data_IF_376267734936
#
_entry.id   IF_376267734936
#
_cell.length_a   1.000
_cell.length_b   1.000
_cell.length_c   1.000
_cell.angle_alpha   90.00
_cell.angle_beta   90.00
_cell.angle_gamma   90.00
#
_symmetry.space_group_name_H-M   'P 1'
#
loop_
_entity.id
_entity.type
_entity.pdbx_description
1 polymer ?
#
# COMPACT_ATOMS: atom_id res chain seq x y z
N UNK A 1 -14.04 4.24 -5.54
CA UNK A 1 -12.64 4.74 -3.91
C UNK A 1 -12.18 5.56 -4.58
N UNK A 2 -11.32 4.68 -5.22
CA UNK A 2 -9.97 5.02 -5.26
C UNK A 2 -9.68 6.04 -6.15
N UNK A 3 -10.34 6.42 -7.44
CA UNK A 3 -10.70 6.67 -8.24
C UNK A 3 -10.86 8.03 -7.62
N UNK A 4 -11.69 8.59 -6.80
CA UNK A 4 -12.16 9.66 -6.06
C UNK A 4 -10.91 10.31 -5.01
N UNK A 5 -9.77 9.43 -4.58
CA UNK A 5 -8.61 10.40 -3.93
C UNK A 5 -7.85 10.31 -5.12
N UNK A 6 -7.85 9.70 -6.07
CA UNK A 6 -7.01 9.79 -7.09
C UNK A 6 -7.70 11.76 -7.67
N UNK A 7 -8.37 11.80 -7.62
CA UNK A 7 -8.63 12.95 -8.49
C UNK A 7 -8.60 14.02 -7.52
N UNK A 8 -8.42 14.15 -6.15
CA UNK A 8 -7.89 14.93 -5.42
C UNK A 8 -6.19 14.86 -4.81
N UNK A 9 -5.22 13.59 -5.21
CA UNK A 9 -4.26 13.27 -5.12
C UNK A 9 -3.51 13.48 -6.02
N UNK A 10 -3.88 13.12 -7.48
CA UNK A 10 -3.00 13.17 -8.33
C UNK A 10 -3.46 14.07 -9.71
N UNK A 11 -2.70 14.61 -10.45
CA UNK A 11 -2.98 15.57 -11.51
C UNK A 11 -2.98 15.25 -12.30
N UNK A 12 -3.65 15.16 -13.26
CA UNK A 12 -3.80 14.77 -14.35
C UNK A 12 -4.27 13.49 -14.84
N UNK A 13 -4.64 12.93 -13.47
CA UNK A 13 -5.27 11.49 -13.11
C UNK A 13 -6.07 10.49 -14.71
N UNK A 14 -6.66 11.19 -15.06
CA UNK A 14 -7.05 10.24 -16.39
C UNK A 14 -5.92 9.99 -17.59
N UNK A 15 -4.73 10.37 -17.31
CA UNK A 15 -3.39 9.92 -18.39
C UNK A 15 -2.49 8.75 -18.00
N UNK A 16 -3.29 7.88 -17.91
CA UNK A 16 -2.63 6.50 -17.37
C UNK A 16 -1.89 5.71 -17.93
N UNK A 17 -1.69 6.63 -19.42
CA UNK A 17 -0.85 6.18 -20.45
C UNK A 17 0.71 6.17 -19.82
N UNK A 18 0.72 7.75 -18.95
CA UNK A 18 2.11 8.20 -18.74
C UNK A 18 2.52 7.27 -16.75
N UNK A 19 3.78 7.32 -16.92
CA UNK A 19 4.52 6.07 -16.23
C UNK A 19 4.20 6.89 -14.47
N UNK A 20 4.72 8.12 -14.77
CA UNK A 20 4.48 9.03 -13.46
C UNK A 20 3.19 8.89 -13.05
N UNK A 21 1.76 9.00 -13.32
CA UNK A 21 1.11 8.98 -13.12
C UNK A 21 0.40 7.50 -12.57
N UNK A 22 1.33 6.84 -13.20
CA UNK A 22 0.68 5.18 -12.82
C UNK A 22 1.33 4.78 -11.29
N UNK A 23 2.87 5.33 -11.31
CA UNK A 23 3.51 5.30 -10.14
C UNK A 23 3.01 5.86 -9.12
N UNK A 24 2.47 7.32 -9.02
CA UNK A 24 1.63 7.85 -8.38
C UNK A 24 0.07 7.15 -7.84
N UNK A 25 -0.88 6.45 -8.90
CA UNK A 25 -2.20 5.58 -8.12
C UNK A 25 -1.08 4.27 -7.38
N UNK A 26 0.31 3.66 -7.97
CA UNK A 26 0.61 2.69 -7.44
C UNK A 26 1.16 2.84 -5.64
N UNK A 27 1.51 4.37 -5.67
CA UNK A 27 1.62 4.59 -4.48
C UNK A 27 0.96 5.42 -3.66
N UNK A 28 -0.33 6.13 -4.03
CA UNK A 28 -1.35 5.94 -3.42
C UNK A 28 -2.63 5.03 -2.52
N UNK A 29 -2.41 4.13 -3.79
CA UNK A 29 -2.67 2.66 -3.42
C UNK A 29 -2.02 1.87 -2.03
N UNK A 30 -0.79 2.14 -2.34
CA UNK A 30 -0.07 1.17 -1.17
C UNK A 30 -0.14 1.92 0.18
N UNK A 31 0.10 3.31 0.57
CA UNK A 31 0.00 4.43 1.58
C UNK A 31 -1.66 4.05 2.30
N UNK A 32 -2.61 4.01 1.29
CA UNK A 32 -3.80 4.04 1.55
C UNK A 32 -4.35 2.90 2.34
N UNK A 33 -3.61 2.14 1.84
CA UNK A 33 -3.75 -0.06 2.04
C UNK A 33 -2.72 -0.18 3.55
N UNK A 34 -1.99 0.49 3.47
CA UNK A 34 -0.99 0.34 4.67
C UNK A 34 -1.88 0.65 5.94
N UNK A 35 -2.53 2.28 5.64
CA UNK A 35 -2.89 2.85 6.56
C UNK A 35 -4.30 2.31 7.86
N UNK A 36 -5.07 1.83 6.92
CA UNK A 36 -6.21 1.21 6.57
C UNK A 36 -5.79 0.00 7.82
N UNK A 37 -4.72 -0.65 7.25
CA UNK A 37 -4.26 -1.90 7.88
C UNK A 37 -3.73 -1.87 9.52
N UNK A 38 -2.72 -0.49 9.51
CA UNK A 38 -2.87 -0.10 10.92
C UNK A 38 -4.18 0.05 12.02
N UNK A 39 -4.67 0.76 11.52
CA UNK A 39 -6.13 1.37 12.06
C UNK A 39 -6.88 0.13 12.33
N UNK A 40 -6.97 -0.94 11.42
CA UNK A 40 -7.53 -2.35 11.61
C UNK A 40 -6.71 -3.11 13.07
N UNK A 41 -5.46 -3.28 12.85
CA UNK A 41 -4.52 -4.11 13.54
C UNK A 41 -4.68 -3.13 15.03
N UNK A 42 -5.00 -1.81 15.14
CA UNK A 42 -5.04 -0.95 16.38
C UNK A 42 -6.27 -1.35 17.25
N UNK A 43 -7.01 -1.01 16.76
CA UNK A 43 -8.79 -1.24 16.84
C UNK A 43 -9.28 -2.71 17.23
N UNK A 44 -8.49 -3.83 16.49
CA UNK A 44 -8.58 -5.07 16.63
C UNK A 44 -8.07 -5.77 18.16
N UNK A 45 -6.08 -4.98 18.00
CA UNK A 45 -5.34 -5.38 19.18
C UNK A 45 -5.91 -4.96 20.62
N UNK A 46 -6.88 -3.86 20.52
CA UNK A 46 -7.43 -2.90 21.48
C UNK A 46 -8.93 -3.86 22.23
N UNK A 47 -9.56 -4.42 20.68
CA UNK A 47 -11.04 -4.95 21.54
C UNK A 47 -10.22 -6.49 21.58
N UNK A 48 -9.36 -7.38 21.46
CA UNK A 48 -9.15 -8.58 21.61
C UNK A 48 -8.19 -8.55 22.98
N UNK A 49 -7.54 -7.74 23.58
CA UNK A 49 -7.01 -7.15 24.54
C UNK A 49 -8.11 -7.23 26.02
N UNK A 50 -9.16 -6.58 25.75
CA UNK A 50 -10.38 -5.99 26.63
C UNK A 50 -11.19 -7.28 26.37
N UNK A 51 -11.45 -8.08 25.34
CA UNK A 51 -12.29 -9.47 25.30
C UNK A 51 -11.41 -10.51 26.16
N UNK A 52 -9.97 -10.37 26.63
CA UNK A 52 -9.16 -11.66 26.10
C UNK A 52 -9.53 -12.95 25.50
N UNK A 53 -9.94 -12.10 24.13
CA UNK A 53 -9.77 -12.98 22.93
C UNK A 53 -8.77 -13.57 22.11
N UNK A 54 -8.27 -14.46 22.02
CA UNK A 54 -7.22 -15.09 21.01
C UNK A 54 -7.83 -15.06 19.73
N UNK A 55 -9.31 -15.39 19.30
CA UNK A 55 -9.35 -15.08 17.83
C UNK A 55 -9.09 -13.61 17.34
N UNK A 56 -9.56 -12.83 18.47
CA UNK A 56 -9.36 -11.31 17.50
C UNK A 56 -8.05 -10.34 18.01
N UNK A 57 -7.16 -10.80 18.37
CA UNK A 57 -5.61 -10.88 18.75
C UNK A 57 -5.25 -11.38 17.49
N UNK A 58 -5.26 -12.96 16.92
CA UNK A 58 -5.13 -13.20 15.78
C UNK A 58 -5.23 -12.77 14.53
N UNK A 59 -6.45 -12.45 14.71
CA UNK A 59 -6.72 -11.39 13.71
C UNK A 59 -6.58 -9.82 12.97
N UNK A 60 -5.90 -9.44 14.41
CA UNK A 60 -5.18 -8.22 14.69
C UNK A 60 -3.95 -8.55 13.70
N UNK A 61 -3.27 -9.39 14.28
CA UNK A 61 -2.16 -10.08 13.60
C UNK A 61 -1.52 -10.23 12.10
N UNK A 62 -3.21 -11.10 11.38
CA UNK A 62 -3.76 -10.99 9.69
C UNK A 62 -3.55 -9.45 9.30
N UNK A 63 -4.09 -8.40 9.79
CA UNK A 63 -3.91 -7.21 9.43
C UNK A 63 -2.80 -6.62 9.45
N UNK A 64 -1.64 -6.71 10.65
CA UNK A 64 -0.36 -6.38 10.63
C UNK A 64 0.59 -6.89 9.84
N UNK A 65 0.36 -8.10 9.29
CA UNK A 65 0.88 -8.67 8.31
C UNK A 65 0.47 -8.26 6.86
N UNK A 66 -0.87 -7.79 7.18
CA UNK A 66 -1.14 -7.45 5.25
C UNK A 66 -0.41 -5.68 5.22
N UNK A 67 -0.33 -5.22 6.36
CA UNK A 67 0.34 -3.45 6.44
C UNK A 67 1.79 -4.19 5.91
N UNK A 68 2.47 -4.99 6.67
CA UNK A 68 4.03 -5.43 6.59
C UNK A 68 4.19 -5.97 4.65
N UNK A 69 3.38 -6.59 4.24
CA UNK A 69 2.98 -6.92 2.95
C UNK A 69 2.85 -5.85 2.19
N UNK A 70 1.95 -4.66 2.38
CA UNK A 70 2.08 -3.93 1.25
C UNK A 70 2.89 -2.82 1.46
N UNK A 71 4.14 -2.82 2.27
CA UNK A 71 5.21 -2.11 2.69
C UNK A 71 6.30 -3.27 1.82
N UNK A 72 6.65 -3.87 1.48
CA UNK A 72 7.27 -4.76 0.29
C UNK A 72 6.92 -4.77 -0.73
N UNK A 73 5.68 -4.82 -1.01
CA UNK A 73 5.05 -4.59 -2.08
C UNK A 73 5.21 -2.89 -2.80
N UNK A 74 5.04 -2.13 -2.02
CA UNK A 74 5.02 -0.40 -2.60
C UNK A 74 6.94 -0.10 -2.95
N UNK A 75 7.59 -0.60 -1.69
CA UNK A 75 9.29 -0.95 -1.79
C UNK A 75 9.37 -1.78 -3.55
N UNK A 76 9.02 -3.13 -3.76
CA UNK A 76 9.10 -3.32 -4.84
C UNK A 76 8.59 -2.34 -6.24
N UNK A 77 7.57 -2.03 -6.20
CA UNK A 77 6.55 -1.09 -6.88
C UNK A 77 7.83 0.68 -7.40
N UNK A 78 8.37 0.74 -6.29
CA UNK A 78 9.06 1.67 -6.62
C UNK A 78 10.67 1.54 -6.84
N UNK A 79 10.96 0.23 -6.79
CA UNK A 79 11.99 -0.16 -7.64
C UNK A 79 11.78 -0.57 -9.05
N UNK A 80 10.33 -0.91 -9.25
CA UNK A 80 10.10 -1.45 -11.06
C UNK A 80 10.10 -0.09 -11.44
N UNK A 81 9.77 0.93 -10.58
CA UNK A 81 9.63 2.54 -11.30
C UNK A 81 10.72 3.23 -11.77
N UNK A 82 12.11 2.62 -11.30
CA UNK A 82 13.61 3.10 -11.52
C UNK A 82 13.65 3.16 -13.01
N UNK A 83 14.45 4.32 -13.38
CA UNK A 83 14.89 4.26 -14.67
C UNK A 83 15.98 3.21 -14.87
N UNK A 84 15.83 3.40 -16.87
CA UNK A 84 17.28 1.62 -16.88
C UNK A 84 18.57 2.72 -16.17
N UNK A 85 19.07 1.38 -16.45
CA UNK A 85 20.50 1.94 -15.83
C UNK A 85 21.46 0.81 -16.21
N UNK A 86 22.83 0.69 -16.31
CA UNK A 86 24.04 -0.37 -16.65
C UNK A 86 23.94 -1.61 -16.58
N UNK A 87 23.13 -1.58 -15.31
CA UNK A 87 23.03 -3.28 -14.84
C UNK A 87 21.79 -4.08 -15.40
N UNK A 88 20.56 -2.88 -15.93
CA UNK A 88 19.66 -3.49 -16.15
C UNK A 88 19.07 -2.50 -17.45
N UNK A 89 19.42 -2.69 -18.41
CA UNK A 89 19.27 -1.69 -19.67
C UNK A 89 17.93 -1.84 -20.25
N UNK A 90 17.19 -2.84 -20.21
CA UNK A 90 15.69 -2.78 -20.32
C UNK A 90 14.60 -2.02 -19.12
N UNK A 91 15.30 -1.87 -17.83
CA UNK A 91 14.91 -1.54 -16.67
C UNK A 91 14.62 -2.76 -15.74
N UNK A 92 13.87 -2.11 -14.20
CA UNK A 92 13.90 -2.99 -13.51
C UNK A 92 12.64 -3.36 -12.89
N UNK A 93 11.62 -3.15 -14.27
CA UNK A 93 10.31 -3.38 -14.31
C UNK A 93 9.70 -3.59 -14.97
#
# INVERSE_FOLDING_TARGET
>A
MVTLLAKLFIRDHENVTDSGVRQAYGMLCGIVGIFFNLILFTTKALAGFFSHSIAITADAFNNLSDAASSIITLAGFKMAGQKPDSDHPFGHG
#
